data_IF_893144810708
#
_entry.id   IF_893144810708
#
_cell.length_a   1.000
_cell.length_b   1.000
_cell.length_c   1.000
_cell.angle_alpha   90.00
_cell.angle_beta   90.00
_cell.angle_gamma   90.00
#
_symmetry.space_group_name_H-M   'P 1'
#
loop_
_entity.id
_entity.type
_entity.pdbx_description
1 polymer ?
#
# COMPACT_ATOMS: atom_id res chain seq x y z
N UNK A 1 26.96 -65.26 45.38
CA UNK A 1 28.24 -65.13 44.70
C UNK A 1 27.45 -63.83 43.45
N UNK A 2 27.56 -62.61 43.78
CA UNK A 2 28.32 -61.79 42.89
C UNK A 2 27.93 -61.97 41.15
N UNK A 3 28.08 -60.61 40.29
CA UNK A 3 28.54 -59.11 40.69
C UNK A 3 27.39 -58.57 39.76
N UNK A 4 27.07 -57.10 39.97
CA UNK A 4 27.60 -55.53 39.12
C UNK A 4 27.50 -56.11 37.76
N UNK A 5 27.15 -55.20 36.87
CA UNK A 5 27.31 -53.77 36.77
C UNK A 5 26.54 -53.20 35.61
N UNK A 6 25.90 -51.95 35.53
CA UNK A 6 25.67 -50.89 34.48
C UNK A 6 24.32 -51.31 33.40
N UNK A 7 23.38 -50.14 33.70
CA UNK A 7 23.18 -49.18 32.79
C UNK A 7 22.71 -47.98 33.25
N UNK A 8 23.41 -46.61 32.82
CA UNK A 8 22.79 -45.38 32.56
C UNK A 8 21.65 -44.77 32.93
N UNK A 9 21.93 -43.68 34.05
CA UNK A 9 20.71 -43.09 34.25
C UNK A 9 21.06 -41.63 33.22
N UNK A 10 19.55 -41.45 32.74
CA UNK A 10 19.42 -40.92 31.72
C UNK A 10 18.14 -39.73 32.39
N UNK A 11 18.57 -38.34 33.13
CA UNK A 11 17.72 -37.37 33.33
C UNK A 11 16.62 -37.18 32.45
N UNK A 12 15.52 -37.55 32.49
CA UNK A 12 14.89 -37.14 31.79
C UNK A 12 14.43 -35.32 31.80
N UNK A 13 15.12 -34.57 31.37
CA UNK A 13 14.58 -33.29 31.29
C UNK A 13 13.42 -32.49 31.19
N UNK A 14 12.27 -32.36 32.08
CA UNK A 14 11.12 -31.89 31.61
C UNK A 14 11.45 -30.31 31.20
N UNK A 15 11.93 -30.03 30.22
CA UNK A 15 11.81 -29.29 29.57
C UNK A 15 10.12 -28.45 29.65
N UNK A 16 10.18 -27.15 30.56
CA UNK A 16 9.23 -26.53 30.81
C UNK A 16 9.04 -25.71 29.79
N UNK A 17 7.96 -25.94 28.53
CA UNK A 17 7.85 -25.22 27.10
C UNK A 17 7.06 -24.28 27.84
N UNK A 18 7.69 -22.87 28.07
CA UNK A 18 6.96 -21.75 28.69
C UNK A 18 5.87 -20.98 27.34
N UNK A 19 5.01 -22.00 27.43
CA UNK A 19 4.20 -20.74 26.26
C UNK A 19 4.55 -19.22 26.03
N UNK A 20 5.42 -19.16 25.06
CA UNK A 20 5.75 -17.51 24.69
C UNK A 20 4.38 -17.10 24.70
N UNK A 21 3.43 -16.51 25.69
CA UNK A 21 2.45 -16.15 25.05
C UNK A 21 2.57 -15.07 24.48
N UNK A 22 1.51 -15.03 23.13
CA UNK A 22 1.50 -14.17 22.34
C UNK A 22 1.46 -12.50 22.81
N UNK A 23 2.24 -11.95 23.12
CA UNK A 23 2.07 -10.45 23.36
C UNK A 23 0.76 -9.61 22.99
N UNK A 24 -0.55 -9.85 23.24
CA UNK A 24 -1.83 -9.21 22.61
C UNK A 24 -1.44 -7.91 22.91
N UNK A 25 -2.07 -6.88 21.90
CA UNK A 25 -2.42 -5.30 22.04
C UNK A 25 -3.31 -5.33 23.63
N UNK A 26 -2.41 -4.37 24.26
CA UNK A 26 -3.01 -3.78 25.51
C UNK A 26 -4.34 -2.81 25.41
N UNK A 27 -4.94 -2.20 26.46
CA UNK A 27 -5.74 -1.15 26.48
C UNK A 27 -4.75 -0.03 25.99
N UNK A 28 -5.43 1.02 25.41
CA UNK A 28 -4.93 1.66 24.45
C UNK A 28 -5.07 2.42 22.87
N UNK A 29 -4.32 3.68 22.68
CA UNK A 29 -4.40 3.87 20.97
C UNK A 29 -3.55 2.90 20.36
N UNK A 30 -4.45 2.22 19.15
CA UNK A 30 -4.06 1.53 18.28
C UNK A 30 -3.95 2.65 16.96
N UNK A 31 -3.09 2.11 15.64
CA UNK A 31 -2.97 2.70 14.86
C UNK A 31 -2.75 2.07 13.87
N UNK A 32 -3.03 2.28 12.23
CA UNK A 32 -3.25 1.66 10.84
C UNK A 32 -2.58 2.33 10.05
N UNK A 33 -2.08 1.89 9.54
CA UNK A 33 -1.70 2.15 7.76
C UNK A 33 -0.38 1.51 7.45
N UNK A 34 0.56 1.98 6.66
CA UNK A 34 1.03 1.27 6.15
C UNK A 34 3.17 1.66 6.11
N UNK A 35 4.01 0.68 6.15
CA UNK A 35 5.10 0.73 6.16
C UNK A 35 5.54 -0.16 4.54
N UNK A 36 5.91 1.13 3.58
CA UNK A 36 6.61 0.77 2.56
C UNK A 36 8.04 0.49 2.20
N UNK A 37 7.50 -1.25 2.39
CA UNK A 37 9.04 -2.38 2.57
C UNK A 37 9.44 -2.30 1.05
N UNK A 38 10.49 -3.50 1.15
CA UNK A 38 10.98 -3.15 -0.04
C UNK A 38 10.48 -4.56 -1.27
N UNK A 39 9.40 -5.11 -0.12
CA UNK A 39 7.82 -5.88 -0.61
C UNK A 39 7.21 -5.00 -1.04
N UNK A 40 6.95 -3.53 -1.53
CA UNK A 40 5.86 -3.08 -1.42
C UNK A 40 4.72 -2.65 -0.11
N UNK A 41 4.09 -2.03 -0.40
CA UNK A 41 3.52 -1.52 1.01
C UNK A 41 2.53 -2.42 1.97
N UNK A 42 3.45 -2.55 2.82
CA UNK A 42 2.48 -3.24 4.31
C UNK A 42 1.73 -2.76 5.09
N UNK A 43 0.39 -3.60 5.24
CA UNK A 43 -0.12 -3.16 5.98
C UNK A 43 0.43 -3.11 7.42
N UNK A 44 -0.51 -2.42 8.60
CA UNK A 44 0.67 -2.27 10.14
C UNK A 44 -0.61 -1.81 10.53
N UNK A 45 -0.85 -2.62 12.14
CA UNK A 45 -0.87 -1.99 13.61
C UNK A 45 -0.06 -2.36 14.14
N UNK A 46 -0.18 -0.76 14.67
CA UNK A 46 0.91 -0.24 15.97
C UNK A 46 0.05 -0.10 17.00
N UNK A 47 0.95 -0.05 17.92
CA UNK A 47 0.36 0.10 18.93
C UNK A 47 1.73 0.58 20.42
N UNK A 48 1.16 2.05 20.64
CA UNK A 48 2.78 2.91 21.37
C UNK A 48 2.53 2.54 22.70
N UNK A 49 3.51 2.53 23.96
CA UNK A 49 3.45 2.55 25.13
C UNK A 49 4.68 3.61 25.78
N UNK A 50 4.37 4.89 25.43
CA UNK A 50 5.56 5.59 25.77
C UNK A 50 6.00 5.81 27.26
N UNK A 51 5.40 5.11 28.30
CA UNK A 51 5.56 5.12 29.82
C UNK A 51 6.35 4.11 29.57
N UNK A 52 5.80 3.05 29.10
CA UNK A 52 7.14 1.38 29.37
C UNK A 52 7.99 1.37 28.19
N UNK A 53 8.18 2.73 27.49
CA UNK A 53 9.47 2.64 26.35
C UNK A 53 9.05 1.57 25.23
N UNK A 54 7.76 0.91 25.22
CA UNK A 54 7.79 -0.01 24.09
C UNK A 54 6.66 -0.19 23.28
N UNK A 55 6.19 -1.53 22.33
CA UNK A 55 5.31 -1.65 21.89
C UNK A 55 5.15 -2.41 21.23
N UNK A 56 3.93 -2.72 20.31
CA UNK A 56 3.59 -3.84 19.19
C UNK A 56 3.39 -3.26 17.88
N UNK A 57 3.92 -4.12 16.68
CA UNK A 57 3.34 -4.03 15.50
C UNK A 57 3.23 -5.37 14.96
N UNK A 58 2.17 -5.23 14.11
CA UNK A 58 1.68 -6.60 13.63
C UNK A 58 1.65 -5.62 11.62
N UNK A 59 2.38 -6.57 11.14
CA UNK A 59 2.70 -6.23 9.50
C UNK A 59 1.75 -7.73 9.07
N UNK A 60 0.34 -7.38 8.88
CA UNK A 60 -0.43 -9.51 9.17
C UNK A 60 0.17 -9.52 7.95
N UNK A 61 0.24 -9.22 6.58
CA UNK A 61 0.37 -9.56 5.47
C UNK A 61 2.11 -10.16 5.20
N UNK A 62 3.03 -9.96 5.91
CA UNK A 62 4.13 -10.19 6.31
C UNK A 62 4.75 -10.74 7.32
N UNK A 63 4.17 -10.73 8.26
CA UNK A 63 4.46 -11.34 9.79
C UNK A 63 3.21 -11.53 10.48
N UNK A 64 3.05 -13.32 10.51
CA UNK A 64 1.93 -13.71 11.24
C UNK A 64 1.78 -13.02 12.75
N UNK A 65 3.14 -12.72 13.48
CA UNK A 65 3.54 -12.88 15.08
C UNK A 65 3.47 -11.19 15.05
N UNK A 66 3.48 -10.61 15.90
CA UNK A 66 3.52 -9.44 16.62
C UNK A 66 4.84 -9.31 16.74
N UNK A 67 5.45 -7.99 16.09
CA UNK A 67 6.90 -7.47 16.79
C UNK A 67 6.77 -6.88 17.88
N UNK A 68 8.09 -6.76 18.45
CA UNK A 68 8.14 -5.48 19.65
C UNK A 68 8.50 -4.80 19.18
N UNK A 69 8.04 -3.37 19.63
CA UNK A 69 8.74 -1.96 19.63
C UNK A 69 9.48 -1.97 20.79
N UNK A 70 10.51 -1.23 20.95
CA UNK A 70 12.00 -0.96 21.85
C UNK A 70 11.91 0.49 21.43
N UNK A 71 12.60 1.28 22.34
CA UNK A 71 13.10 2.77 22.61
C UNK A 71 11.89 3.47 22.09
N UNK A 72 11.12 3.27 22.59
CA UNK A 72 9.75 3.97 22.32
C UNK A 72 9.34 5.32 22.81
N UNK A 73 9.50 6.57 22.24
CA UNK A 73 9.29 7.77 23.05
C UNK A 73 9.05 8.56 21.85
N UNK A 74 8.47 9.95 22.90
CA UNK A 74 7.59 11.11 22.04
C UNK A 74 8.52 12.40 22.86
N UNK A 75 8.81 13.16 22.06
CA UNK A 75 9.36 14.39 22.13
C UNK A 75 8.56 15.45 21.67
N UNK A 76 8.08 16.18 21.78
CA UNK A 76 7.17 17.04 21.47
C UNK A 76 5.91 16.63 20.33
N UNK A 77 5.68 16.71 19.08
CA UNK A 77 5.40 15.82 17.69
C UNK A 77 6.22 15.17 17.34
N UNK A 78 7.49 14.46 17.77
CA UNK A 78 8.24 13.50 17.67
C UNK A 78 8.14 12.16 18.06
N UNK A 79 8.04 10.96 16.67
CA UNK A 79 7.95 9.52 17.57
C UNK A 79 9.11 8.70 17.27
N UNK A 80 9.88 8.49 18.13
CA UNK A 80 10.72 7.53 18.13
C UNK A 80 10.85 6.00 18.39
N UNK A 81 11.15 5.14 17.70
CA UNK A 81 10.95 4.04 17.80
C UNK A 81 11.94 2.65 17.32
N UNK A 82 12.11 1.25 17.62
CA UNK A 82 13.10 0.81 17.09
C UNK A 82 11.82 -0.67 16.85
N UNK A 83 12.10 -1.20 15.01
CA UNK A 83 11.21 -2.61 15.51
C UNK A 83 12.81 -3.74 15.17
N UNK A 84 12.40 -4.61 15.80
CA UNK A 84 13.04 -6.00 15.50
C UNK A 84 12.47 -6.58 14.30
N UNK A 85 13.71 -6.20 13.20
CA UNK A 85 13.28 -7.74 11.98
C UNK A 85 15.03 -8.90 12.11
N UNK A 86 14.06 -10.10 12.07
CA UNK A 86 15.62 -10.56 11.72
C UNK A 86 16.56 -10.34 10.88
N UNK A 87 16.80 -9.50 9.77
CA UNK A 87 17.38 -8.54 8.99
C UNK A 87 18.24 -7.89 9.55
N UNK A 88 17.77 -7.51 10.93
CA UNK A 88 18.21 -6.00 11.74
C UNK A 88 17.22 -5.07 12.40
N UNK A 89 17.70 -4.39 13.16
CA UNK A 89 16.56 -3.18 13.49
C UNK A 89 16.52 -2.60 12.86
N UNK A 90 15.02 -2.24 12.39
CA UNK A 90 14.77 -0.94 11.22
C UNK A 90 14.70 0.43 12.88
N UNK A 91 15.01 1.14 12.46
CA UNK A 91 14.93 2.58 13.30
C UNK A 91 14.29 3.49 12.53
N UNK A 92 12.99 3.78 13.47
CA UNK A 92 11.69 4.69 13.04
C UNK A 92 11.48 6.04 13.55
N UNK A 93 11.90 6.91 12.84
CA UNK A 93 11.72 8.59 13.16
C UNK A 93 10.43 9.26 12.63
N UNK A 94 9.75 9.28 13.00
CA UNK A 94 8.28 9.92 12.82
C UNK A 94 7.58 11.48 13.49
N UNK A 95 6.97 12.26 12.94
CA UNK A 95 6.11 13.36 13.17
C UNK A 95 4.44 12.74 13.81
N UNK A 96 3.89 13.43 14.83
CA UNK A 96 2.53 13.24 15.32
C UNK A 96 2.05 14.44 14.82
N UNK A 97 0.71 14.00 13.79
CA UNK A 97 0.01 15.46 13.58
C UNK A 97 -1.38 14.89 13.70
N UNK A 98 -2.29 14.90 14.86
CA UNK A 98 -3.43 14.94 15.22
C UNK A 98 -3.68 13.48 15.16
N UNK A 99 -4.30 13.07 14.44
CA UNK A 99 -4.50 11.43 14.52
C UNK A 99 -3.88 10.69 13.42
N UNK A 100 -2.65 11.41 13.18
CA UNK A 100 -1.84 10.75 12.00
C UNK A 100 -0.17 10.57 12.41
N UNK A 101 0.23 9.82 12.20
CA UNK A 101 2.19 9.74 12.26
C UNK A 101 2.42 8.99 10.82
N UNK A 102 3.60 10.27 10.29
CA UNK A 102 4.56 10.21 9.31
C UNK A 102 5.61 10.13 9.62
N UNK A 103 6.43 9.06 9.24
CA UNK A 103 7.92 9.13 9.51
C UNK A 103 8.80 7.52 8.75
N UNK A 104 10.00 8.10 8.52
CA UNK A 104 10.80 7.16 7.66
C UNK A 104 11.44 6.23 8.88
N UNK A 105 11.74 4.67 8.45
CA UNK A 105 12.39 3.60 9.06
C UNK A 105 13.48 3.49 8.07
N UNK A 106 14.58 3.67 9.09
CA UNK A 106 16.08 3.54 8.56
C UNK A 106 16.48 1.77 9.17
N UNK A 107 16.50 1.19 8.19
CA UNK A 107 17.80 -0.65 7.88
C UNK A 107 18.84 -0.36 7.48
N UNK A 108 19.98 -1.02 8.30
CA UNK A 108 21.03 -0.67 7.07
C UNK A 108 20.89 -2.15 6.41
N UNK A 109 20.41 -3.13 6.10
CA UNK A 109 19.67 -3.93 5.04
C UNK A 109 19.17 -3.32 3.77
N UNK A 110 17.71 -2.63 4.24
CA UNK A 110 16.69 -2.38 3.23
C UNK A 110 16.65 -0.82 2.72
N UNK A 111 17.63 -0.21 3.86
CA UNK A 111 17.64 1.44 2.89
C UNK A 111 16.40 2.06 4.46
N UNK A 112 16.11 3.19 3.72
CA UNK A 112 14.74 3.55 4.28
C UNK A 112 13.74 3.84 3.76
N UNK A 113 12.49 3.38 4.40
CA UNK A 113 11.43 3.26 4.47
C UNK A 113 10.73 4.01 4.76
N UNK A 114 9.35 4.67 4.04
CA UNK A 114 8.56 5.46 4.24
C UNK A 114 7.23 4.91 5.47
N UNK A 115 6.78 5.60 6.08
CA UNK A 115 5.73 4.70 7.14
C UNK A 115 4.64 5.53 6.98
N UNK A 116 3.42 5.36 7.19
CA UNK A 116 2.45 5.93 8.02
C UNK A 116 1.18 5.57 8.66
N UNK A 117 1.03 6.04 9.76
CA UNK A 117 -0.35 5.57 10.65
C UNK A 117 -1.04 6.34 10.62
N UNK A 118 -2.31 5.77 11.27
CA UNK A 118 -3.52 6.83 12.01
C UNK A 118 -4.14 6.17 12.49
N UNK A 119 -4.49 6.87 13.70
CA UNK A 119 -5.05 6.25 14.80
C UNK A 119 -6.63 5.11 14.91
N UNK A 120 -6.49 4.18 14.97
CA UNK A 120 -7.41 2.69 14.46
C UNK A 120 -8.98 3.53 15.29
N UNK A 121 -9.95 2.72 14.28
CA UNK A 121 -11.18 3.60 14.45
C UNK A 121 -11.52 4.85 14.17
N UNK A 122 -10.39 5.68 13.77
CA UNK A 122 -10.50 7.20 12.89
C UNK A 122 -10.72 7.27 11.47
N UNK A 123 -11.24 7.75 11.13
CA UNK A 123 -11.60 8.34 9.72
C UNK A 123 -10.59 8.66 8.79
N UNK A 124 -9.15 8.62 9.68
CA UNK A 124 -8.00 9.67 8.90
C UNK A 124 -6.90 7.52 8.60
N UNK A 125 -7.10 6.64 9.02
CA UNK A 125 -6.81 5.33 8.34
C UNK A 125 -6.66 5.56 6.96
N UNK A 126 -5.47 4.74 6.55
CA UNK A 126 -5.54 4.77 4.63
C UNK A 126 -6.53 4.11 4.39
N UNK A 127 -6.64 2.48 5.06
CA UNK A 127 -7.50 1.82 4.99
C UNK A 127 -9.12 2.04 4.93
N UNK A 128 -9.26 2.86 5.40
CA UNK A 128 -10.65 3.76 5.80
C UNK A 128 -10.62 5.68 5.54
N UNK A 129 -9.49 5.54 4.07
CA UNK A 129 -9.58 6.90 3.68
C UNK A 129 -11.39 7.47 3.26
N UNK A 130 -12.05 8.54 3.92
CA UNK A 130 -13.30 8.78 3.43
C UNK A 130 -12.58 9.64 1.90
N UNK A 131 -13.83 9.31 0.95
CA UNK A 131 -14.02 9.94 -0.15
C UNK A 131 -13.89 11.38 -0.10
N UNK A 132 -13.34 12.35 -0.25
CA UNK A 132 -13.29 13.59 -0.02
C UNK A 132 -14.84 13.96 -0.22
N UNK A 133 -15.35 14.84 0.39
CA UNK A 133 -17.09 15.88 -0.17
C UNK A 133 -16.87 16.35 -0.76
N UNK A 134 -18.09 15.98 -1.82
CA UNK A 134 -18.34 16.58 -3.57
C UNK A 134 -17.93 17.85 -3.62
N UNK A 135 -17.90 18.95 -2.59
CA UNK A 135 -17.92 20.41 -2.73
C UNK A 135 -16.58 20.52 -2.45
N UNK A 136 -15.71 19.79 -1.73
CA UNK A 136 -14.56 19.84 -1.28
C UNK A 136 -13.85 20.60 -2.86
N UNK A 137 -12.70 21.57 -3.16
CA UNK A 137 -11.60 21.62 -4.40
C UNK A 137 -10.74 20.56 -4.34
N UNK A 138 -10.57 21.02 -5.54
CA UNK A 138 -9.47 20.31 -5.91
C UNK A 138 -8.62 21.08 -5.73
N UNK A 139 -7.41 20.44 -5.59
CA UNK A 139 -6.12 21.28 -5.20
C UNK A 139 -4.68 20.59 -6.26
N UNK A 140 -4.59 21.62 -6.38
CA UNK A 140 -3.12 21.02 -7.76
C UNK A 140 -2.37 22.18 -7.27
N UNK A 141 -0.67 21.36 -7.44
CA UNK A 141 0.90 22.48 -7.15
C UNK A 141 1.51 21.39 -7.33
N UNK A 142 2.47 22.09 -8.10
CA UNK A 142 3.73 22.31 -8.76
C UNK A 142 4.95 22.22 -6.96
N UNK A 143 5.71 21.09 -7.91
CA UNK A 143 6.85 21.19 -6.48
C UNK A 143 7.82 22.33 -6.72
N UNK A 144 7.98 22.31 -8.05
CA UNK A 144 9.52 23.85 -8.05
C UNK A 144 9.07 24.79 -8.84
N UNK A 145 7.56 24.92 -9.34
CA UNK A 145 7.09 26.15 -10.46
C UNK A 145 7.69 25.91 -11.83
N UNK A 146 7.90 24.83 -12.11
CA UNK A 146 8.70 24.59 -13.43
C UNK A 146 7.85 24.52 -14.62
N UNK A 147 8.29 25.65 -15.53
CA UNK A 147 7.58 25.50 -17.04
C UNK A 147 7.03 24.18 -16.93
N UNK A 148 7.37 22.73 -17.39
CA UNK A 148 6.92 21.61 -17.90
C UNK A 148 5.67 21.00 -16.40
N UNK A 149 6.03 21.40 -15.21
CA UNK A 149 5.32 21.12 -13.96
C UNK A 149 3.82 21.52 -14.39
N UNK A 150 4.02 23.49 -14.80
CA UNK A 150 2.80 24.02 -14.75
C UNK A 150 1.99 23.61 -16.07
N UNK A 151 2.69 23.02 -17.56
CA UNK A 151 2.18 22.58 -18.50
C UNK A 151 0.80 21.46 -18.09
N UNK A 152 1.79 20.87 -17.36
CA UNK A 152 1.01 19.43 -16.86
C UNK A 152 -0.23 19.68 -15.77
N UNK A 153 -0.27 20.47 -14.92
CA UNK A 153 -0.72 21.27 -14.28
C UNK A 153 -2.12 21.32 -14.83
N UNK A 154 -1.73 22.45 -15.75
CA UNK A 154 -2.79 22.92 -16.67
C UNK A 154 -3.27 22.15 -17.30
N UNK A 155 -2.90 21.13 -18.13
CA UNK A 155 -3.49 19.98 -18.85
C UNK A 155 -4.67 19.21 -18.00
N UNK A 156 -4.10 18.78 -16.76
CA UNK A 156 -4.91 18.28 -15.95
C UNK A 156 -6.49 18.79 -15.23
N UNK A 157 -6.04 19.98 -15.03
CA UNK A 157 -7.22 21.06 -14.83
C UNK A 157 -8.74 21.23 -15.85
N UNK A 158 -7.54 21.16 -17.16
CA UNK A 158 -8.41 21.31 -18.61
C UNK A 158 -9.73 19.66 -18.80
N UNK A 159 -8.63 18.26 -18.41
CA UNK A 159 -9.43 17.10 -18.16
C UNK A 159 -10.42 17.32 -17.19
N UNK A 160 -9.85 17.76 -16.05
CA UNK A 160 -10.95 17.62 -14.89
C UNK A 160 -12.41 18.65 -15.17
N UNK A 161 -12.25 19.52 -15.84
CA UNK A 161 -13.21 20.64 -16.46
C UNK A 161 -14.16 19.27 -17.57
N UNK A 162 -13.76 19.20 -18.48
CA UNK A 162 -13.87 18.23 -19.71
C UNK A 162 -14.73 16.84 -19.64
N UNK A 163 -14.27 16.07 -18.26
CA UNK A 163 -14.86 15.32 -17.64
C UNK A 163 -15.35 15.26 -16.47
N UNK A 164 -16.73 14.73 -15.72
CA UNK A 164 -16.71 14.14 -14.70
C UNK A 164 -16.49 13.34 -14.08
N UNK A 165 -15.26 13.55 -13.48
CA UNK A 165 -14.43 12.45 -12.83
C UNK A 165 -14.81 12.38 -10.77
N UNK A 166 -16.09 13.25 -10.79
CA UNK A 166 -15.89 13.32 -9.15
C UNK A 166 -16.08 11.61 -8.67
N UNK A 167 -16.88 10.70 -9.16
CA UNK A 167 -17.14 9.61 -8.67
C UNK A 167 -15.87 8.79 -8.39
N UNK A 168 -14.80 8.80 -8.94
CA UNK A 168 -13.66 8.31 -9.30
C UNK A 168 -12.53 9.19 -7.94
N UNK A 169 -12.90 10.21 -7.67
CA UNK A 169 -11.60 11.11 -7.09
C UNK A 169 -11.43 10.43 -5.55
N UNK A 170 -10.88 10.30 -4.88
CA UNK A 170 -10.48 9.59 -3.78
C UNK A 170 -9.51 10.60 -2.56
N UNK A 171 -8.67 11.37 -3.53
CA UNK A 171 -7.93 12.76 -2.93
C UNK A 171 -8.07 13.58 -3.78
N UNK A 172 -8.19 14.78 -3.01
CA UNK A 172 -8.61 15.98 -4.16
C UNK A 172 -7.22 16.88 -4.01
N UNK A 173 -5.93 16.75 -2.88
CA UNK A 173 -4.77 17.31 -3.31
C UNK A 173 -3.78 16.37 -3.75
N UNK A 174 -3.52 16.92 -4.96
CA UNK A 174 -2.31 16.90 -6.32
C UNK A 174 -1.03 17.39 -6.31
N UNK A 175 0.07 16.68 -6.50
CA UNK A 175 1.23 17.34 -6.14
C UNK A 175 1.50 17.14 -7.98
N UNK A 176 2.41 17.67 -8.87
CA UNK A 176 2.64 17.64 -9.71
C UNK A 176 5.07 17.73 -9.83
N UNK A 177 4.83 16.71 -10.02
CA UNK A 177 6.78 16.59 -9.80
C UNK A 177 7.71 16.46 -11.14
N UNK A 178 8.85 16.81 -11.48
CA UNK A 178 9.77 16.43 -12.54
C UNK A 178 9.88 14.85 -12.09
N UNK A 179 10.54 13.87 -12.71
CA UNK A 179 11.29 13.18 -12.35
C UNK A 179 11.12 11.94 -11.56
N UNK A 180 9.99 11.89 -11.00
CA UNK A 180 9.34 10.90 -9.98
C UNK A 180 8.33 9.57 -11.06
N UNK A 181 9.08 8.53 -10.11
CA UNK A 181 7.24 7.48 -10.33
C UNK A 181 6.43 8.09 -9.72
N UNK A 182 5.23 7.95 -10.52
CA UNK A 182 3.66 8.78 -10.17
C UNK A 182 3.56 7.52 -9.05
N UNK A 183 3.23 8.35 -8.09
CA UNK A 183 2.97 7.73 -6.64
C UNK A 183 1.66 8.22 -6.08
N UNK A 184 0.27 7.64 -5.35
CA UNK A 184 -0.91 8.11 -4.86
C UNK A 184 -0.48 8.64 -3.36
N UNK A 185 0.82 7.92 -2.75
CA UNK A 185 0.83 8.30 -1.64
C UNK A 185 2.41 8.81 -0.93
N UNK A 186 2.38 9.85 0.39
CA UNK A 186 1.42 9.93 1.02
C UNK A 186 0.49 11.69 0.35
N UNK A 187 0.33 11.60 -0.85
CA UNK A 187 -0.19 12.42 -1.39
C UNK A 187 -0.04 11.96 -3.26
N UNK A 188 -1.15 12.19 -3.67
CA UNK A 188 -0.99 11.71 -5.43
C UNK A 188 -0.13 12.75 -5.71
N UNK A 189 1.31 12.26 -6.56
CA UNK A 189 2.40 12.72 -7.26
C UNK A 189 1.77 12.46 -8.47
N UNK A 190 1.72 12.83 -9.30
CA UNK A 190 2.38 12.97 -11.17
C UNK A 190 3.90 13.16 -11.51
N UNK A 191 3.86 12.64 -12.07
CA UNK A 191 5.30 13.14 -13.43
C UNK A 191 4.65 14.29 -14.25
N UNK A 192 5.64 15.01 -14.91
CA UNK A 192 6.13 15.81 -16.42
C UNK A 192 6.33 14.99 -17.72
N UNK A 193 6.40 13.82 -17.22
CA UNK A 193 7.06 12.56 -18.61
C UNK A 193 5.23 12.40 -18.92
N UNK A 194 4.48 12.58 -18.97
CA UNK A 194 3.05 12.41 -19.96
C UNK A 194 3.09 12.50 -21.51
N UNK A 195 2.87 11.31 -22.13
CA UNK A 195 2.65 11.46 -23.88
C UNK A 195 1.88 12.12 -24.31
N UNK A 196 0.57 11.80 -23.76
CA UNK A 196 -0.78 12.75 -24.28
C UNK A 196 -1.70 12.77 -23.16
N UNK A 197 -3.05 13.67 -23.63
CA UNK A 197 -4.12 13.68 -22.59
C UNK A 197 -4.84 12.03 -22.19
N UNK A 198 -5.09 11.01 -22.81
CA UNK A 198 -5.19 9.64 -22.25
C UNK A 198 -4.14 9.61 -21.18
N UNK A 199 -2.65 9.35 -21.40
CA UNK A 199 -1.83 9.22 -20.40
C UNK A 199 -2.15 9.85 -19.16
N UNK A 200 -2.32 11.29 -19.40
CA UNK A 200 -2.19 11.79 -17.97
C UNK A 200 -3.87 11.43 -17.39
N UNK A 201 -4.77 11.44 -18.20
CA UNK A 201 -6.24 10.79 -17.39
C UNK A 201 -6.08 9.40 -16.71
N UNK A 202 -5.51 8.29 -17.48
CA UNK A 202 -4.65 7.14 -16.70
C UNK A 202 -3.77 7.07 -15.99
N UNK A 203 -3.05 7.99 -15.58
CA UNK A 203 -1.97 8.07 -14.47
C UNK A 203 -3.23 8.76 -13.14
N UNK A 204 -3.84 9.46 -13.59
CA UNK A 204 -4.52 9.73 -12.24
C UNK A 204 -5.49 9.38 -12.25
N UNK A 205 -6.19 8.66 -13.01
CA UNK A 205 -7.22 7.37 -12.49
C UNK A 205 -6.55 6.28 -11.77
N UNK A 206 -5.15 5.99 -12.25
CA UNK A 206 -4.26 4.78 -11.44
C UNK A 206 -4.30 5.39 -10.05
N UNK A 207 -3.91 6.69 -10.30
CA UNK A 207 -3.57 6.81 -8.69
C UNK A 207 -4.51 7.04 -7.60
N UNK A 208 -5.64 7.55 -8.54
CA UNK A 208 -7.35 7.54 -7.34
C UNK A 208 -7.71 5.88 -7.10
N UNK A 209 -6.89 5.18 -7.91
CA UNK A 209 -7.76 3.62 -8.02
C UNK A 209 -6.56 3.13 -6.68
N UNK A 210 -5.35 3.48 -6.39
CA UNK A 210 -4.53 3.29 -5.65
C UNK A 210 -5.50 3.60 -3.99
N UNK A 211 -5.76 4.63 -3.71
CA UNK A 211 -6.42 4.98 -2.68
C UNK A 211 -7.83 3.96 -2.62
N UNK A 212 -8.75 3.59 -3.42
CA UNK A 212 -9.62 2.75 -3.72
C UNK A 212 -9.94 1.75 -3.25
N UNK A 213 -8.44 1.01 -3.35
CA UNK A 213 -7.85 -0.44 -2.99
C UNK A 213 -7.69 -0.35 -1.90
N UNK A 214 -7.77 0.73 -1.17
CA UNK A 214 -7.38 0.64 0.10
C UNK A 214 -9.01 0.85 1.07
N UNK A 215 -10.39 1.30 0.46
CA UNK A 215 -11.25 1.06 1.23
C UNK A 215 -12.10 0.04 1.09
N UNK A 216 -13.33 -0.09 1.99
CA UNK A 216 -13.76 -0.96 2.49
C UNK A 216 -15.12 -1.75 1.47
N UNK A 217 -14.99 -0.77 0.42
CA UNK A 217 -16.34 -0.76 -0.51
C UNK A 217 -16.16 -2.15 -1.68
N UNK A 218 -15.87 -3.06 -1.21
CA UNK A 218 -15.38 -4.24 -2.11
C UNK A 218 -15.06 -5.38 -1.43
N UNK A 219 -15.53 -6.90 -1.37
CA UNK A 219 -14.70 -7.83 -0.63
C UNK A 219 -13.49 -8.42 -0.48
N UNK A 220 -12.52 -7.57 -0.13
CA UNK A 220 -10.95 -7.84 -0.55
C UNK A 220 -10.36 -9.39 -0.49
N UNK A 221 -10.98 -9.91 0.20
CA UNK A 221 -10.41 -11.21 0.84
C UNK A 221 -11.14 -12.37 -0.22
N UNK A 222 -12.28 -12.49 -0.43
CA UNK A 222 -12.61 -13.00 -1.47
C UNK A 222 -11.91 -13.05 -2.75
N UNK A 223 -11.47 -11.45 -3.34
CA UNK A 223 -10.67 -11.22 -4.48
C UNK A 223 -9.64 -11.37 -4.25
N UNK A 224 -8.49 -11.70 -3.20
CA UNK A 224 -7.59 -12.37 -3.21
C UNK A 224 -7.21 -14.05 -3.27
N UNK A 225 -8.42 -14.31 -2.60
CA UNK A 225 -8.35 -15.87 -2.98
C UNK A 225 -8.48 -16.72 -4.21
N UNK A 226 -9.19 -16.08 -4.76
CA UNK A 226 -9.75 -16.40 -6.14
C UNK A 226 -8.61 -15.58 -7.30
N UNK A 227 -8.02 -14.51 -6.93
CA UNK A 227 -6.37 -14.12 -7.38
C UNK A 227 -5.21 -14.86 -7.80
N UNK A 228 -5.10 -15.29 -6.33
CA UNK A 228 -4.08 -16.01 -5.27
C UNK A 228 -4.38 -17.98 -6.73
N UNK A 229 -5.09 -17.69 -6.93
CA UNK A 229 -5.79 -19.22 -7.34
C UNK A 229 -5.43 -19.52 -8.65
N UNK A 230 -5.90 -18.07 -9.31
CA UNK A 230 -5.77 -17.95 -10.77
C UNK A 230 -4.17 -17.85 -11.70
N UNK A 231 -3.74 -17.22 -10.58
CA UNK A 231 -2.02 -16.56 -10.57
C UNK A 231 -1.25 -16.92 -9.48
N UNK A 232 -0.93 -18.35 -9.25
CA UNK A 232 0.13 -19.21 -8.06
C UNK A 232 1.01 -18.52 -8.28
N UNK A 233 2.21 -17.62 -9.29
CA UNK A 233 3.12 -17.55 -9.80
C UNK A 233 2.76 -15.88 -10.56
N UNK A 234 3.83 -15.09 -9.94
CA UNK A 234 3.59 -13.49 -10.84
C UNK A 234 5.34 -13.03 -10.84
N UNK A 235 5.46 -12.28 -12.04
CA UNK A 235 6.85 -11.87 -12.09
C UNK A 235 6.93 -10.79 -10.60
N UNK A 236 8.08 -10.70 -10.43
CA UNK A 236 8.31 -9.58 -9.22
C UNK A 236 8.81 -8.40 -9.56
N UNK A 237 10.16 -8.54 -10.44
CA UNK A 237 10.67 -7.27 -10.75
C UNK A 237 10.26 -6.71 -11.80
N UNK A 238 10.38 -5.58 -12.29
CA UNK A 238 10.00 -4.38 -13.46
C UNK A 238 10.98 -4.89 -13.99
N UNK A 239 10.72 -4.88 -15.34
CA UNK A 239 9.54 -3.96 -16.24
C UNK A 239 8.25 -5.02 -15.77
N UNK A 240 8.08 -6.29 -15.64
CA UNK A 240 7.37 -7.51 -16.23
C UNK A 240 6.47 -7.01 -14.57
N UNK A 241 6.92 -7.05 -13.43
CA UNK A 241 5.74 -6.86 -11.87
C UNK A 241 6.43 -5.94 -11.39
N UNK A 242 5.94 -5.64 -10.05
CA UNK A 242 5.59 -4.43 -9.70
C UNK A 242 7.05 -3.88 -8.01
N UNK A 243 7.88 -4.43 -8.34
CA UNK A 243 9.49 -5.12 -7.47
C UNK A 243 9.21 -6.25 -6.76
N UNK A 244 7.75 -6.27 -6.11
CA UNK A 244 7.65 -7.80 -6.00
C UNK A 244 6.45 -8.71 -5.85
N UNK A 245 5.92 -9.73 -5.41
CA UNK A 245 4.72 -10.56 -5.61
C UNK A 245 3.74 -9.54 -5.27
N UNK A 246 3.48 -9.23 -3.96
CA UNK A 246 2.30 -8.60 -3.24
C UNK A 246 2.14 -7.24 -4.24
N UNK A 247 3.06 -6.78 -4.36
CA UNK A 247 3.00 -5.49 -5.64
C UNK A 247 2.21 -5.68 -6.25
N UNK A 248 2.85 -6.93 -7.11
CA UNK A 248 2.32 -7.23 -8.58
C UNK A 248 0.83 -7.55 -8.43
N UNK A 249 0.53 -8.22 -7.39
CA UNK A 249 -1.00 -8.72 -7.21
C UNK A 249 -1.75 -7.55 -7.32
N UNK A 250 -1.53 -6.30 -6.48
CA UNK A 250 -1.87 -4.75 -6.11
C UNK A 250 -2.33 -4.07 -7.39
N UNK A 251 -1.22 -4.22 -8.09
CA UNK A 251 -1.42 -3.71 -9.73
C UNK A 251 -2.25 -4.35 -10.25
N UNK A 252 -2.37 -5.64 -10.16
CA UNK A 252 -3.59 -6.48 -10.70
C UNK A 252 -4.53 -5.94 -10.83
N UNK A 253 -5.36 -5.20 -9.78
CA UNK A 253 -6.21 -5.14 -9.07
C UNK A 253 -6.69 -3.30 -9.89
N UNK A 254 -5.25 -2.71 -8.93
CA UNK A 254 -5.74 -1.34 -9.74
C UNK A 254 -5.40 -0.76 -11.22
N UNK A 255 -4.47 -1.57 -12.26
CA UNK A 255 -4.56 -1.32 -13.19
C UNK A 255 -5.81 -1.98 -13.94
N UNK A 256 -6.87 -3.20 -13.24
CA UNK A 256 -7.90 -3.34 -13.71
C UNK A 256 -8.84 -2.42 -13.82
N UNK A 257 -9.18 -1.31 -12.30
CA UNK A 257 -10.02 -0.40 -11.97
C UNK A 257 -9.41 1.00 -12.83
N UNK A 258 -7.83 1.00 -13.21
CA UNK A 258 -7.35 2.06 -14.40
C UNK A 258 -8.26 2.02 -16.02
N UNK A 259 -8.12 0.67 -16.42
CA UNK A 259 -8.96 0.37 -17.30
C UNK A 259 -10.67 0.54 -17.32
N UNK A 260 -11.39 0.08 -15.90
CA UNK A 260 -12.45 -0.16 -15.72
C UNK A 260 -13.08 1.41 -15.82
N UNK A 261 -12.45 2.43 -14.86
CA UNK A 261 -12.64 3.72 -15.47
C UNK A 261 -12.49 4.61 -16.12
N UNK A 262 -11.56 4.31 -16.59
CA UNK A 262 -10.99 5.40 -18.10
C UNK A 262 -11.87 4.93 -19.57
N UNK A 263 -12.22 3.46 -19.16
CA UNK A 263 -13.58 2.87 -20.53
C UNK A 263 -14.92 3.32 -20.03
N UNK A 264 -15.11 4.24 -19.20
CA UNK A 264 -16.30 5.14 -18.57
C UNK A 264 -15.87 6.21 -19.03
N UNK A 265 -14.68 6.95 -18.89
CA UNK A 265 -14.72 8.34 -19.17
C UNK A 265 -14.40 8.56 -20.59
N UNK A 266 -13.89 7.67 -21.53
CA UNK A 266 -13.29 8.10 -22.92
C UNK A 266 -13.39 7.08 -23.75
N UNK A 267 -14.21 5.60 -23.58
CA UNK A 267 -14.59 5.08 -23.83
C UNK A 267 -13.67 3.32 -23.96
N UNK A 268 -14.45 2.27 -24.25
CA UNK A 268 -13.82 0.97 -23.73
C UNK A 268 -12.83 1.05 -25.12
N UNK A 269 -12.87 1.08 -26.12
CA UNK A 269 -12.12 1.10 -27.25
C UNK A 269 -10.53 1.68 -27.38
N UNK A 270 -10.96 3.08 -26.67
CA UNK A 270 -9.92 4.37 -26.47
C UNK A 270 -8.98 3.57 -25.22
N UNK A 271 -9.58 3.14 -24.10
CA UNK A 271 -8.98 2.61 -22.98
C UNK A 271 -8.45 1.07 -23.50
N UNK A 272 -8.74 0.29 -24.51
CA UNK A 272 -8.10 -0.82 -24.54
C UNK A 272 -6.76 -0.47 -25.45
N UNK A 273 -6.90 0.44 -26.21
CA UNK A 273 -5.48 1.11 -26.93
C UNK A 273 -4.31 1.63 -25.88
N UNK A 274 -5.44 2.17 -24.93
CA UNK A 274 -4.15 2.48 -23.78
C UNK A 274 -3.48 1.21 -23.16
N UNK A 275 -4.20 0.41 -23.03
CA UNK A 275 -3.79 -0.46 -22.04
C UNK A 275 -2.68 -2.00 -22.66
N UNK A 276 -3.21 -2.00 -24.21
CA UNK A 276 -2.05 -2.78 -25.43
C UNK A 276 -1.24 -1.46 -25.12
N UNK A 277 -1.11 -0.35 -24.79
CA UNK A 277 0.32 0.32 -24.89
C UNK A 277 1.03 0.06 -23.79
N UNK A 278 0.35 -0.01 -22.67
CA UNK A 278 0.57 -0.29 -21.56
C UNK A 278 1.71 -1.44 -21.12
N UNK A 279 1.22 -2.43 -22.53
CA UNK A 279 2.11 -4.19 -22.27
C UNK A 279 3.47 -3.73 -22.79
N UNK A 280 3.52 -2.69 -23.14
CA UNK A 280 5.43 -2.20 -23.31
C UNK A 280 6.22 -1.55 -22.58
N UNK A 281 5.49 -1.14 -21.53
CA UNK A 281 5.64 -0.07 -20.65
C UNK A 281 6.47 -0.52 -18.89
N UNK A 282 5.78 -0.19 -17.78
CA UNK A 282 6.11 -0.62 -16.63
C UNK A 282 4.61 -1.79 -16.27
N UNK A 283 4.70 -3.22 -15.57
CA UNK A 283 3.83 -3.95 -15.29
C UNK A 283 3.71 -4.73 -16.48
N UNK A 284 4.45 -4.81 -17.21
CA UNK A 284 3.67 -5.47 -18.87
C UNK A 284 3.32 -6.63 -18.62
N UNK A 285 3.50 -7.75 -17.54
CA UNK A 285 2.93 -8.78 -17.64
C UNK A 285 1.73 -8.65 -16.78
N UNK A 286 1.03 -7.63 -15.96
CA UNK A 286 -0.04 -7.17 -15.30
C UNK A 286 -0.84 -6.58 -16.67
N UNK A 287 -0.63 -5.46 -17.55
CA UNK A 287 -1.73 -5.76 -18.55
C UNK A 287 -1.56 -6.72 -20.03
N UNK A 288 -0.67 -7.25 -20.32
CA UNK A 288 -1.18 -8.23 -20.66
C UNK A 288 -1.86 -9.37 -20.19
N UNK A 289 -1.47 -9.77 -18.43
CA UNK A 289 -2.64 -10.73 -18.58
C UNK A 289 -4.08 -9.64 -17.73
N UNK A 290 -4.31 -8.77 -17.57
CA UNK A 290 -5.52 -7.91 -18.03
C UNK A 290 -6.19 -8.39 -19.33
N UNK A 291 -5.36 -7.97 -20.39
CA UNK A 291 -5.71 -7.63 -21.69
C UNK A 291 -6.25 -9.42 -22.30
N UNK A 292 -5.46 -9.98 -22.02
CA UNK A 292 -5.59 -11.67 -22.27
C UNK A 292 -6.83 -12.12 -21.36
N UNK A 293 -7.16 -12.20 -20.17
CA UNK A 293 -8.51 -12.74 -19.09
C UNK A 293 -9.41 -11.69 -19.14
N UNK A 294 -9.64 -10.83 -19.17
CA UNK A 294 -10.63 -9.54 -18.86
C UNK A 294 -11.77 -10.40 -19.19
N UNK A 295 -12.07 -10.83 -19.91
CA UNK A 295 -13.64 -11.66 -20.41
C UNK A 295 -14.03 -12.55 -18.96
N UNK A 296 -13.07 -12.70 -18.47
CA UNK A 296 -13.25 -13.78 -16.59
C UNK A 296 -12.63 -13.24 -15.70
N UNK A 297 -12.12 -11.64 -15.52
CA UNK A 297 -12.11 -11.38 -14.70
C UNK A 297 -13.22 -9.84 -14.65
N UNK A 298 -13.49 -9.50 -15.24
CA UNK A 298 -14.45 -8.75 -14.98
C UNK A 298 -15.75 -9.08 -14.92
N UNK A 299 -16.28 -10.39 -14.84
CA UNK A 299 -17.43 -10.75 -14.06
C UNK A 299 -16.82 -11.51 -12.47
N UNK A 300 -15.46 -11.60 -11.93
CA UNK A 300 -15.03 -11.62 -10.88
C UNK A 300 -14.77 -10.20 -10.25
N UNK A 301 -14.52 -9.38 -10.25
CA UNK A 301 -14.15 -7.74 -10.10
C UNK A 301 -16.06 -7.62 -9.64
N UNK A 302 -16.71 -7.57 -10.61
CA UNK A 302 -18.30 -7.40 -10.62
C UNK A 302 -18.60 -8.12 -9.56
N UNK A 303 -18.55 -9.94 -8.74
CA UNK A 303 -18.91 -10.36 -8.11
C UNK A 303 -18.52 -9.69 -6.58
N UNK A 304 -17.41 -9.31 -6.79
CA UNK A 304 -16.59 -9.16 -5.48
C UNK A 304 -17.15 -7.51 -5.17
N UNK A 305 -17.66 -6.82 -6.06
CA UNK A 305 -17.99 -4.87 -5.49
C UNK A 305 -17.02 -4.45 -6.29
N UNK A 306 -16.03 -5.06 -6.92
CA UNK A 306 -15.00 -4.00 -6.80
C UNK A 306 -15.30 -3.34 -8.71
N UNK A 307 -15.88 -2.72 -8.55
CA UNK A 307 -16.57 -1.80 -9.93
C UNK A 307 -16.88 -0.25 -9.44
N UNK A 308 -17.24 0.48 -10.81
CA UNK A 308 -17.99 1.80 -9.95
C UNK A 308 -19.08 1.59 -11.52
N UNK A 309 -20.24 2.14 -10.80
CA UNK A 309 -21.41 2.10 -11.68
C UNK A 309 -21.66 3.54 -12.54
#
# INVERSE_FOLDING_TARGET
MHQQLFKYCGYIVFILLFSCEAKAFQEGDKWEGIFDLSRGAQKAVAQFDFDAKSGLLVLPDLIPVPLTLTEVSQKSDSVFFTIGFRSGPGVCKAQIKGDSIKGIMYNQQSGDTQFWLAKAGKVQSIFNQPKPAADEPIVITTHNNTQEENIVKQRLETLLEKYDLEKYIYTKTIKIQTGIIPHSHPVLTLNTDIRNETDLLATFLHEQMHWYSLSKQYDSDALAAEIFKRYPKVPSALPEGAGDEQSTYLHLVVCYLEFHTLSQVIGREKAMEHMEFMTTQNYRWVYRTLLKDMDSLEPLMASVGLHFD
#
